data_IF_578080734606
#
_entry.id   IF_578080734606
#
_cell.length_a   1.000
_cell.length_b   1.000
_cell.length_c   1.000
_cell.angle_alpha   90.00
_cell.angle_beta   90.00
_cell.angle_gamma   90.00
#
_symmetry.space_group_name_H-M   'P 1'
#
loop_
_entity.id
_entity.type
_entity.pdbx_description
1 polymer ?
#
# COMPACT_ATOMS: atom_id res chain seq x y z
N UNK A 1 39.75 34.10 -111.97
CA UNK A 1 41.08 33.42 -112.42
C UNK A 1 42.52 33.92 -111.81
N UNK A 2 43.17 32.95 -111.98
CA UNK A 2 42.89 31.65 -111.95
C UNK A 2 44.64 31.25 -112.20
N UNK A 3 45.10 30.22 -111.77
CA UNK A 3 46.60 29.80 -111.29
C UNK A 3 47.70 29.98 -110.83
N UNK A 4 48.57 28.82 -111.61
CA UNK A 4 49.29 27.63 -110.39
C UNK A 4 50.05 27.20 -110.01
N UNK A 5 51.14 26.90 -109.45
CA UNK A 5 52.00 25.90 -108.84
C UNK A 5 52.38 26.61 -107.30
N UNK A 6 53.39 26.03 -106.95
CA UNK A 6 54.91 25.27 -107.01
C UNK A 6 54.98 24.17 -106.13
N UNK A 7 55.94 23.26 -105.96
CA UNK A 7 56.60 22.13 -105.23
C UNK A 7 57.74 22.34 -104.25
N UNK A 8 58.80 21.11 -104.41
CA UNK A 8 58.96 21.35 -102.99
C UNK A 8 60.33 21.84 -101.78
N UNK A 9 60.49 21.22 -100.74
CA UNK A 9 61.80 21.43 -99.78
C UNK A 9 62.12 19.96 -98.90
N UNK A 10 63.02 19.57 -98.09
CA UNK A 10 62.89 18.69 -97.45
C UNK A 10 64.67 19.34 -97.06
N UNK A 11 64.79 19.27 -95.96
CA UNK A 11 65.34 18.11 -94.87
C UNK A 11 64.53 18.19 -93.38
N UNK A 12 65.00 17.83 -92.20
CA UNK A 12 65.52 16.76 -91.95
C UNK A 12 64.85 15.62 -90.60
N UNK A 13 65.69 15.39 -89.47
CA UNK A 13 65.64 14.51 -88.83
C UNK A 13 66.35 15.35 -86.94
N UNK A 14 65.53 14.75 -86.33
CA UNK A 14 66.20 14.56 -84.86
C UNK A 14 64.84 13.46 -84.10
N UNK A 15 65.30 12.84 -82.69
CA UNK A 15 65.22 12.40 -81.85
C UNK A 15 63.74 12.39 -81.32
N UNK A 16 62.78 11.63 -81.76
CA UNK A 16 62.23 10.56 -80.52
C UNK A 16 62.67 10.54 -79.14
N UNK A 17 61.29 10.02 -78.67
CA UNK A 17 60.27 9.04 -77.59
C UNK A 17 58.99 9.09 -77.18
N UNK A 18 58.58 8.45 -76.78
CA UNK A 18 56.98 8.34 -76.76
C UNK A 18 56.34 8.92 -75.18
N UNK A 19 55.06 8.65 -75.43
CA UNK A 19 54.37 9.66 -74.62
C UNK A 19 54.11 9.08 -73.06
N UNK A 20 53.63 9.95 -71.91
CA UNK A 20 52.97 9.28 -71.00
C UNK A 20 52.13 10.03 -70.56
N UNK A 21 50.73 9.93 -70.25
CA UNK A 21 49.84 10.52 -69.65
C UNK A 21 49.69 10.08 -68.04
N UNK A 22 49.54 11.02 -67.17
CA UNK A 22 49.45 11.40 -65.49
C UNK A 22 49.65 12.59 -65.45
N UNK A 23 48.57 13.21 -64.83
CA UNK A 23 47.32 13.49 -63.59
C UNK A 23 47.24 13.79 -62.66
N UNK A 24 47.00 15.16 -62.32
CA UNK A 24 46.49 15.93 -61.13
C UNK A 24 45.61 15.04 -60.53
N UNK A 25 46.52 14.62 -59.01
CA UNK A 25 45.28 13.85 -57.95
C UNK A 25 45.91 15.16 -56.53
N UNK A 26 44.62 14.95 -55.74
CA UNK A 26 44.34 15.82 -54.42
C UNK A 26 45.08 15.23 -53.25
N UNK A 27 45.72 16.30 -52.25
CA UNK A 27 46.10 15.42 -51.13
C UNK A 27 44.80 14.92 -50.39
N UNK A 28 44.39 13.40 -50.85
CA UNK A 28 43.74 12.86 -50.21
C UNK A 28 43.61 12.16 -48.29
N UNK A 29 44.58 13.44 -47.75
CA UNK A 29 44.91 12.69 -46.55
C UNK A 29 43.73 13.41 -44.97
N UNK A 30 43.19 14.62 -45.22
CA UNK A 30 42.37 14.99 -44.15
C UNK A 30 40.84 13.68 -44.09
N UNK A 31 40.95 13.50 -44.73
CA UNK A 31 39.21 12.28 -44.90
C UNK A 31 39.58 11.19 -44.24
N UNK A 32 40.90 10.45 -43.93
CA UNK A 32 40.97 9.08 -43.12
C UNK A 32 40.89 9.28 -41.65
N UNK A 33 41.87 10.72 -41.25
CA UNK A 33 41.87 10.67 -39.92
C UNK A 33 40.24 11.38 -39.45
N UNK A 34 39.39 11.94 -40.19
CA UNK A 34 38.80 12.57 -39.75
C UNK A 34 37.30 11.04 -39.39
N UNK A 35 37.59 10.32 -40.49
CA UNK A 35 37.09 8.54 -40.42
C UNK A 35 37.16 8.21 -39.32
N UNK A 36 38.58 7.98 -38.71
CA UNK A 36 39.00 7.46 -37.70
C UNK A 36 38.56 8.32 -36.52
N UNK A 37 38.26 9.53 -36.61
CA UNK A 37 38.17 10.23 -35.25
C UNK A 37 36.43 10.14 -35.09
N UNK A 38 35.32 10.00 -35.86
CA UNK A 38 34.12 9.63 -35.94
C UNK A 38 33.98 8.23 -35.49
N UNK A 39 34.78 7.13 -36.15
CA UNK A 39 34.94 5.68 -35.75
C UNK A 39 35.02 5.36 -34.60
N UNK A 40 36.41 5.98 -33.50
CA UNK A 40 36.72 6.27 -32.20
C UNK A 40 35.92 6.71 -31.35
N UNK A 41 35.25 7.96 -32.04
CA UNK A 41 34.00 8.60 -31.02
C UNK A 41 32.77 7.73 -31.24
N UNK A 42 32.32 7.35 -32.48
CA UNK A 42 31.27 6.12 -32.21
C UNK A 42 31.68 5.27 -31.43
N UNK A 43 32.34 4.49 -31.49
CA UNK A 43 32.40 3.34 -30.63
C UNK A 43 32.98 3.70 -28.93
N UNK A 44 33.37 5.05 -28.54
CA UNK A 44 33.50 5.33 -27.32
C UNK A 44 32.00 5.77 -27.03
N UNK A 45 31.07 5.95 -27.87
CA UNK A 45 29.66 6.14 -27.59
C UNK A 45 28.91 4.78 -27.07
N UNK A 46 29.47 3.87 -27.57
CA UNK A 46 28.61 2.48 -27.93
C UNK A 46 29.62 1.82 -26.28
N UNK A 47 30.67 2.06 -26.31
CA UNK A 47 31.24 1.52 -24.54
C UNK A 47 31.00 1.99 -23.33
N UNK A 48 30.38 3.38 -23.22
CA UNK A 48 29.92 3.35 -21.89
C UNK A 48 28.36 2.93 -21.98
N UNK A 49 28.03 2.14 -21.18
CA UNK A 49 26.83 1.81 -21.29
C UNK A 49 26.11 2.99 -20.55
N UNK A 50 24.52 3.00 -20.90
CA UNK A 50 24.27 4.33 -20.17
C UNK A 50 23.78 3.93 -19.03
N UNK A 51 23.83 4.21 -18.03
CA UNK A 51 23.54 4.09 -16.74
C UNK A 51 22.44 3.95 -16.28
N UNK A 52 21.78 2.68 -16.17
CA UNK A 52 19.74 2.58 -16.12
C UNK A 52 19.58 3.29 -14.89
N UNK A 53 18.20 4.14 -14.49
CA UNK A 53 17.87 4.62 -12.99
C UNK A 53 17.54 3.17 -12.70
N UNK A 54 18.12 2.98 -11.15
CA UNK A 54 17.64 1.83 -10.40
C UNK A 54 16.02 1.61 -10.83
N UNK A 55 15.56 0.13 -10.64
CA UNK A 55 14.37 -0.38 -10.44
C UNK A 55 13.57 0.10 -9.05
N UNK A 56 12.31 0.29 -8.81
CA UNK A 56 11.63 -0.01 -7.46
C UNK A 56 12.14 -1.51 -6.63
N UNK A 57 12.21 -2.54 -8.04
CA UNK A 57 12.86 -3.57 -7.31
C UNK A 57 14.20 -3.25 -6.94
N UNK A 58 14.82 -2.84 -7.87
CA UNK A 58 16.17 -3.09 -7.20
C UNK A 58 16.31 -2.41 -6.09
N UNK A 59 15.74 -0.95 -5.77
CA UNK A 59 15.27 -0.30 -4.43
C UNK A 59 14.73 -0.87 -3.45
N UNK A 60 13.63 -1.80 -3.41
CA UNK A 60 12.95 -2.81 -2.44
C UNK A 60 14.44 -3.88 -2.27
N UNK A 61 14.68 -4.58 -3.14
CA UNK A 61 15.90 -5.21 -2.93
C UNK A 61 17.03 -4.69 -2.33
N UNK A 62 17.31 -3.68 -2.35
CA UNK A 62 18.53 -2.21 -1.58
C UNK A 62 18.11 -2.15 0.05
N UNK A 63 16.95 -2.05 0.03
CA UNK A 63 16.17 -1.70 1.18
C UNK A 63 16.55 -2.82 2.02
N UNK A 64 15.93 -3.71 1.83
CA UNK A 64 15.36 -5.01 2.94
C UNK A 64 17.45 -5.50 2.76
N UNK A 65 18.06 -5.34 2.03
CA UNK A 65 19.67 -5.74 2.73
C UNK A 65 20.20 -4.72 3.55
N UNK A 66 19.53 -3.12 3.27
CA UNK A 66 20.41 -2.29 4.74
C UNK A 66 19.71 -2.82 5.42
N UNK A 67 18.26 -2.77 5.95
CA UNK A 67 17.84 -3.28 6.86
C UNK A 67 18.19 -4.49 7.49
N UNK A 68 18.62 -4.86 7.40
CA UNK A 68 19.23 -6.32 8.05
C UNK A 68 18.34 -7.68 7.50
N UNK A 69 16.83 -7.53 6.74
CA UNK A 69 15.87 -8.48 6.83
C UNK A 69 15.92 -9.40 5.82
N UNK A 70 15.71 -10.80 6.52
CA UNK A 70 16.03 -12.13 5.81
C UNK A 70 15.00 -12.35 4.93
N UNK A 71 15.44 -12.35 3.77
CA UNK A 71 14.30 -12.84 2.31
C UNK A 71 13.54 -13.91 2.68
N UNK A 72 13.95 -15.41 3.41
CA UNK A 72 13.55 -16.25 3.43
C UNK A 72 12.06 -16.23 4.14
N UNK A 73 12.25 -15.02 5.37
CA UNK A 73 10.95 -15.00 6.16
C UNK A 73 9.86 -13.84 6.03
N UNK A 74 10.72 -13.34 4.69
CA UNK A 74 10.07 -12.10 4.78
C UNK A 74 9.25 -12.64 3.38
N UNK A 75 7.80 -11.67 3.42
CA UNK A 75 6.83 -11.39 2.11
C UNK A 75 6.27 -10.35 1.80
N UNK A 76 6.55 -9.90 0.35
CA UNK A 76 6.54 -8.62 0.06
C UNK A 76 5.71 -8.63 -1.40
N UNK A 77 4.71 -7.82 -1.54
CA UNK A 77 3.65 -7.67 -2.53
C UNK A 77 3.93 -6.30 -2.61
N UNK A 78 4.01 -5.79 -3.91
CA UNK A 78 3.57 -4.28 -4.39
C UNK A 78 2.99 -4.45 -5.75
N UNK A 79 1.97 -3.86 -6.07
CA UNK A 79 0.94 -4.04 -6.80
C UNK A 79 0.57 -2.62 -6.58
N UNK A 80 0.37 -2.05 -8.33
CA UNK A 80 -0.27 -0.82 -8.59
C UNK A 80 -1.64 -0.71 -9.21
N UNK A 81 -2.58 0.03 -9.20
CA UNK A 81 -3.88 -0.30 -8.75
C UNK A 81 -4.43 -0.48 -10.43
N UNK A 82 -3.98 0.39 -11.55
CA UNK A 82 -3.77 0.19 -12.71
C UNK A 82 -3.40 -0.62 -13.70
N UNK A 83 -2.21 -1.46 -12.99
CA UNK A 83 -1.32 -2.45 -13.38
C UNK A 83 -2.20 -3.63 -13.45
N UNK A 84 -2.13 -4.60 -14.44
CA UNK A 84 -2.49 -5.80 -14.90
C UNK A 84 -1.13 -7.06 -14.15
N UNK A 85 -0.11 -6.75 -13.85
CA UNK A 85 0.81 -7.54 -12.88
C UNK A 85 1.44 -7.02 -11.67
N UNK A 86 1.67 -7.44 -10.71
CA UNK A 86 2.44 -7.20 -9.75
C UNK A 86 3.88 -6.03 -10.14
N UNK A 87 4.31 -4.97 -9.32
CA UNK A 87 5.34 -4.39 -9.71
C UNK A 87 6.97 -4.87 -9.16
N UNK A 88 6.30 -5.90 -7.86
CA UNK A 88 7.34 -6.66 -7.21
C UNK A 88 6.69 -7.24 -6.28
N UNK A 89 7.04 -8.69 -6.71
CA UNK A 89 6.95 -10.22 -5.57
C UNK A 89 8.25 -10.75 -4.69
N UNK A 90 8.32 -11.32 -3.39
CA UNK A 90 8.91 -11.70 -3.10
C UNK A 90 8.12 -12.59 -1.70
N UNK A 91 8.65 -13.68 -2.21
CA UNK A 91 7.54 -15.13 -1.86
C UNK A 91 5.96 -14.59 -1.66
N UNK A 92 4.92 -14.61 -2.59
CA UNK A 92 3.70 -14.02 -2.60
C UNK A 92 3.00 -15.12 -2.02
N UNK A 93 2.92 -16.45 -2.21
CA UNK A 93 2.53 -17.43 -1.52
C UNK A 93 3.07 -18.43 -0.23
N UNK A 94 3.76 -17.40 0.22
CA UNK A 94 4.29 -17.68 1.57
C UNK A 94 3.38 -17.66 2.91
N UNK A 95 3.41 -18.73 3.78
CA UNK A 95 2.62 -18.81 4.84
C UNK A 95 3.24 -17.99 6.09
N UNK A 96 3.33 -16.66 6.30
CA UNK A 96 3.39 -15.66 7.39
C UNK A 96 2.60 -15.35 8.54
N UNK A 97 2.95 -15.34 9.71
CA UNK A 97 1.86 -14.70 10.67
C UNK A 97 1.29 -13.02 10.48
N UNK A 98 0.69 -13.12 10.38
CA UNK A 98 -0.04 -11.66 9.79
C UNK A 98 -0.16 -10.72 10.98
N UNK A 99 0.23 -11.06 12.19
CA UNK A 99 0.27 -10.19 13.43
C UNK A 99 -1.18 -9.32 12.96
N UNK A 100 -1.21 -7.71 13.68
CA UNK A 100 -1.72 -6.86 13.13
C UNK A 100 -2.50 -7.05 12.11
N UNK A 101 -1.98 -6.76 10.64
CA UNK A 101 -2.69 -7.50 9.29
C UNK A 101 -3.62 -8.09 9.40
N UNK A 102 -3.87 -9.33 9.78
CA UNK A 102 -4.91 -9.51 10.03
C UNK A 102 -6.62 -9.07 10.63
N UNK A 103 -6.15 -7.37 10.98
CA UNK A 103 -7.69 -7.08 11.34
C UNK A 103 -7.84 -6.31 9.79
N UNK A 104 -7.00 -6.00 8.84
CA UNK A 104 -7.61 -5.73 7.11
C UNK A 104 -8.39 -6.82 7.03
N UNK A 105 -8.68 -7.88 6.89
CA UNK A 105 -9.40 -8.97 6.93
C UNK A 105 -10.47 -8.91 7.74
N UNK A 106 -10.10 -9.02 8.99
CA UNK A 106 -11.22 -9.07 9.65
C UNK A 106 -12.82 -7.62 9.50
N UNK A 107 -11.51 -6.19 9.38
CA UNK A 107 -12.68 -5.43 9.14
C UNK A 107 -13.23 -5.57 7.97
N UNK A 108 -12.33 -6.03 6.67
CA UNK A 108 -13.59 -5.69 5.16
C UNK A 108 -14.49 -7.00 5.33
N UNK A 109 -14.39 -7.57 6.23
CA UNK A 109 -15.29 -9.66 6.37
C UNK A 109 -16.56 -8.88 7.25
N UNK A 110 -16.38 -7.83 8.68
CA UNK A 110 -16.86 -6.51 9.18
C UNK A 110 -18.19 -5.96 8.21
N UNK A 111 -16.98 -5.16 7.90
CA UNK A 111 -17.69 -4.43 6.18
C UNK A 111 -19.12 -4.96 5.51
N UNK A 112 -18.02 -5.89 5.14
CA UNK A 112 -19.20 -7.13 4.27
C UNK A 112 -20.41 -7.77 4.57
N UNK A 113 -20.45 -8.29 6.54
CA UNK A 113 -21.56 -8.63 6.81
C UNK A 113 -22.46 -7.51 7.92
N UNK A 114 -21.88 -6.78 7.60
CA UNK A 114 -22.70 -5.15 8.21
C UNK A 114 -23.20 -4.09 7.79
N UNK A 115 -22.64 -3.82 6.62
CA UNK A 115 -21.96 -2.65 6.20
C UNK A 115 -21.11 -1.80 7.17
N UNK A 116 -20.67 -0.20 6.86
CA UNK A 116 -20.35 0.85 7.37
C UNK A 116 -21.20 1.30 8.49
N UNK A 117 -22.61 1.90 7.84
CA UNK A 117 -23.53 2.15 9.15
C UNK A 117 -23.71 1.53 10.22
N UNK A 118 -23.40 0.11 10.48
CA UNK A 118 -23.62 -0.54 11.47
C UNK A 118 -23.09 -0.42 12.64
N UNK A 119 -24.19 -0.51 13.64
CA UNK A 119 -24.19 0.07 15.02
C UNK A 119 -24.38 -0.75 16.11
N UNK A 120 -23.80 -1.04 17.30
CA UNK A 120 -23.75 -2.31 18.00
C UNK A 120 -24.92 -1.61 19.11
N UNK A 121 -26.06 -2.96 19.57
CA UNK A 121 -27.08 -2.39 20.89
C UNK A 121 -26.32 -2.05 22.25
N UNK A 122 -27.08 -2.14 23.19
CA UNK A 122 -27.33 -1.82 24.79
C UNK A 122 -28.46 -1.78 25.43
N UNK A 123 -29.52 -2.53 25.53
CA UNK A 123 -30.80 -2.27 25.43
C UNK A 123 -31.17 -2.51 27.51
N UNK A 124 -31.92 -1.68 28.51
CA UNK A 124 -32.39 -1.90 29.62
C UNK A 124 -33.62 -2.64 29.55
N UNK A 125 -34.01 -2.61 29.72
CA UNK A 125 -35.56 -3.97 30.43
C UNK A 125 -35.54 -3.61 31.78
N UNK A 126 -37.00 -3.23 32.13
CA UNK A 126 -37.64 -2.93 33.36
C UNK A 126 -38.79 -3.95 33.12
N UNK A 127 -39.49 -4.10 34.37
CA UNK A 127 -40.89 -4.45 34.45
C UNK A 127 -41.42 -3.33 33.95
N UNK A 128 -43.48 -3.82 33.20
CA UNK A 128 -44.00 -3.71 32.51
C UNK A 128 -44.84 -2.75 33.54
N UNK A 129 -45.07 -2.87 34.95
CA UNK A 129 -45.37 -1.96 35.49
C UNK A 129 -44.80 -0.57 36.01
N UNK A 130 -45.52 0.31 36.10
CA UNK A 130 -44.45 2.00 36.43
C UNK A 130 -43.99 1.97 37.35
N UNK A 131 -43.44 2.96 38.12
CA UNK A 131 -42.53 3.21 39.40
C UNK A 131 -44.35 3.55 40.00
N UNK A 132 -44.05 3.20 41.18
CA UNK A 132 -44.92 4.04 42.66
C UNK A 132 -44.91 5.25 42.48
N UNK A 133 -45.99 5.99 43.36
CA UNK A 133 -46.15 7.39 43.32
C UNK A 133 -44.88 8.33 44.26
N UNK A 134 -44.22 7.08 45.09
CA UNK A 134 -42.88 7.18 45.41
C UNK A 134 -41.89 7.19 44.33
N UNK A 135 -41.83 6.71 43.40
CA UNK A 135 -40.98 6.14 42.50
C UNK A 135 -40.21 5.22 42.64
N UNK A 136 -40.47 3.98 43.30
CA UNK A 136 -39.98 2.92 43.39
C UNK A 136 -40.24 1.86 42.35
N UNK A 137 -39.63 1.52 41.68
CA UNK A 137 -39.61 0.17 40.48
C UNK A 137 -39.66 -0.93 41.31
N UNK A 138 -40.53 -1.63 41.52
CA UNK A 138 -40.71 -2.97 41.76
C UNK A 138 -40.81 -4.26 40.67
N UNK A 139 -39.50 -4.55 40.70
CA UNK A 139 -38.78 -5.89 40.18
C UNK A 139 -36.91 -5.96 39.61
N UNK A 140 -36.47 -6.64 38.59
CA UNK A 140 -35.50 -6.38 38.46
C UNK A 140 -34.83 -5.71 37.16
N UNK A 141 -34.15 -4.94 36.81
CA UNK A 141 -33.58 -4.49 35.40
C UNK A 141 -32.41 -5.67 35.21
N UNK A 142 -32.91 -5.52 33.85
CA UNK A 142 -31.49 -5.97 32.55
C UNK A 142 -31.42 -5.01 31.68
N UNK A 143 -29.37 -5.18 32.04
CA UNK A 143 -28.66 -4.60 30.95
C UNK A 143 -28.22 -5.21 29.89
N UNK A 144 -29.11 -5.88 28.84
CA UNK A 144 -28.85 -6.19 27.40
C UNK A 144 -27.43 -5.64 26.94
N UNK A 145 -26.14 -6.33 26.91
CA UNK A 145 -25.44 -5.97 25.72
C UNK A 145 -25.19 -7.04 24.26
N UNK A 146 -25.38 -6.21 23.10
CA UNK A 146 -25.35 -6.79 22.02
C UNK A 146 -24.07 -6.16 21.42
N UNK A 147 -23.32 -5.93 22.53
CA UNK A 147 -21.51 -6.29 21.51
C UNK A 147 -21.14 -5.02 21.27
N UNK A 148 -21.66 -3.81 21.96
CA UNK A 148 -20.97 -2.67 21.76
C UNK A 148 -19.94 -2.47 22.25
N UNK A 149 -18.34 -2.67 21.60
CA UNK A 149 -17.01 -1.92 22.46
C UNK A 149 -17.26 -0.82 23.31
N UNK A 150 -18.02 0.56 23.07
CA UNK A 150 -17.57 1.92 23.04
C UNK A 150 -18.24 2.13 24.56
N UNK A 151 -19.59 1.06 24.94
CA UNK A 151 -20.21 1.57 26.19
C UNK A 151 -19.12 1.81 27.59
N UNK A 152 -19.49 3.06 28.02
CA UNK A 152 -18.34 3.38 29.02
C UNK A 152 -18.99 4.63 29.98
N UNK A 153 -18.49 5.11 31.20
CA UNK A 153 -18.95 5.92 31.62
C UNK A 153 -18.26 7.74 30.69
N UNK A 154 -19.32 8.36 30.88
CA UNK A 154 -18.59 9.71 30.33
C UNK A 154 -17.57 10.31 30.65
N UNK A 155 -16.79 9.98 31.88
CA UNK A 155 -15.89 10.00 32.46
C UNK A 155 -14.53 9.53 32.04
N UNK A 156 -14.66 8.35 31.81
CA UNK A 156 -13.81 7.51 30.88
C UNK A 156 -13.65 7.58 29.20
N UNK A 157 -14.94 8.61 28.68
CA UNK A 157 -14.92 8.93 27.17
C UNK A 157 -14.13 9.93 26.90
N UNK A 158 -14.35 10.84 27.98
CA UNK A 158 -13.64 11.98 28.10
C UNK A 158 -12.09 12.03 28.09
N UNK A 159 -11.53 11.07 29.51
CA UNK A 159 -10.30 10.84 29.72
C UNK A 159 -9.46 10.26 28.44
N UNK A 160 -9.96 8.58 28.08
CA UNK A 160 -9.65 7.86 27.55
C UNK A 160 -9.70 7.57 25.99
N UNK A 161 -11.59 7.88 25.29
CA UNK A 161 -11.55 7.50 24.02
C UNK A 161 -11.55 8.73 23.41
N UNK A 162 -12.04 9.72 23.95
CA UNK A 162 -11.51 11.37 22.74
C UNK A 162 -12.96 11.41 22.45
N UNK A 163 -14.24 10.42 22.31
CA UNK A 163 -15.24 10.50 21.56
C UNK A 163 -16.64 10.41 22.39
N UNK A 164 -17.23 10.68 22.11
CA UNK A 164 -18.86 10.54 22.62
C UNK A 164 -19.76 9.17 22.55
N UNK A 165 -20.16 7.88 23.32
CA UNK A 165 -20.59 7.04 23.06
C UNK A 165 -21.85 6.47 23.59
N UNK A 166 -22.36 5.38 23.64
CA UNK A 166 -23.14 4.74 24.71
C UNK A 166 -22.30 5.05 26.38
N UNK A 167 -23.75 5.23 26.68
CA UNK A 167 -23.08 5.38 28.35
C UNK A 167 -24.54 5.33 29.61
N UNK A 168 -23.61 4.60 30.31
CA UNK A 168 -24.59 4.20 31.84
C UNK A 168 -24.98 5.31 32.08
N UNK A 169 -24.70 6.30 32.28
CA UNK A 169 -25.38 7.47 32.74
C UNK A 169 -26.26 8.20 31.89
N UNK A 170 -26.71 7.85 30.05
CA UNK A 170 -27.80 7.66 29.69
C UNK A 170 -29.21 6.96 29.98
N UNK A 171 -28.83 5.58 29.89
CA UNK A 171 -30.08 4.78 30.91
C UNK A 171 -30.52 5.26 32.50
N UNK A 172 -29.34 5.89 33.25
CA UNK A 172 -29.81 6.08 34.12
C UNK A 172 -30.68 7.60 34.28
N UNK A 173 -29.97 8.72 33.25
CA UNK A 173 -31.05 10.03 32.95
C UNK A 173 -32.70 9.49 32.22
N UNK A 174 -32.43 8.28 31.52
CA UNK A 174 -34.07 7.67 31.23
C UNK A 174 -34.82 7.00 32.45
N UNK A 175 -34.26 6.19 33.14
CA UNK A 175 -34.88 5.74 34.18
C UNK A 175 -35.54 7.22 34.92
N UNK A 176 -34.75 7.86 35.57
CA UNK A 176 -34.70 9.62 36.09
C UNK A 176 -36.03 10.10 35.77
N UNK A 177 -35.95 10.09 34.53
CA UNK A 177 -37.12 11.03 33.30
C UNK A 177 -38.14 10.12 33.81
N UNK A 178 -38.32 9.08 33.49
CA UNK A 178 -39.40 7.91 33.38
C UNK A 178 -39.94 7.64 34.83
N UNK A 179 -39.79 8.63 35.81
CA UNK A 179 -40.09 8.41 37.46
C UNK A 179 -39.59 7.41 38.26
N UNK A 180 -38.69 6.92 37.93
CA UNK A 180 -37.30 5.99 38.98
C UNK A 180 -36.91 6.77 39.72
N UNK A 181 -36.81 6.74 40.87
CA UNK A 181 -36.15 7.14 42.05
C UNK A 181 -35.51 6.02 42.70
N UNK A 182 -36.11 4.92 42.97
CA UNK A 182 -35.77 3.48 43.78
C UNK A 182 -35.75 2.53 42.78
N UNK A 183 -34.94 1.00 43.01
CA UNK A 183 -35.49 0.10 42.28
C UNK A 183 -35.47 -1.05 43.49
N UNK A 184 -36.64 -1.63 43.72
CA UNK A 184 -36.37 -2.86 44.75
C UNK A 184 -35.97 -3.55 44.14
N UNK A 185 -35.83 -4.50 43.25
CA UNK A 185 -35.06 -5.48 42.71
C UNK A 185 -33.82 -4.91 42.45
N UNK A 186 -32.83 -6.37 41.18
CA UNK A 186 -31.57 -6.26 41.26
C UNK A 186 -31.53 -5.72 40.39
N UNK A 187 -30.52 -5.02 39.94
CA UNK A 187 -30.01 -3.98 38.42
C UNK A 187 -28.55 -5.86 37.80
N UNK A 188 -29.17 -6.56 36.55
CA UNK A 188 -28.60 -7.64 36.44
C UNK A 188 -27.95 -7.27 34.56
N UNK A 189 -26.72 -7.59 34.91
CA UNK A 189 -25.96 -7.08 33.17
C UNK A 189 -26.04 -8.23 32.56
N UNK A 190 -26.58 -8.87 31.39
CA UNK A 190 -27.21 -9.72 30.04
C UNK A 190 -25.83 -9.55 29.40
N UNK A 191 -25.02 -10.53 29.42
CA UNK A 191 -24.35 -10.98 28.19
C UNK A 191 -24.03 -12.09 27.55
N UNK A 192 -25.41 -12.84 27.40
CA UNK A 192 -25.71 -13.92 26.82
C UNK A 192 -25.74 -14.17 25.28
N UNK A 193 -26.05 -12.66 24.35
CA UNK A 193 -25.43 -12.18 22.92
C UNK A 193 -24.57 -12.99 22.21
N UNK A 194 -23.30 -13.40 23.18
CA UNK A 194 -22.41 -13.76 22.67
C UNK A 194 -21.63 -14.98 23.66
N UNK A 195 -21.08 -16.06 23.15
CA UNK A 195 -21.08 -17.36 23.83
C UNK A 195 -19.60 -17.19 25.31
N UNK A 196 -19.37 -18.12 26.17
CA UNK A 196 -18.78 -17.89 27.58
C UNK A 196 -17.44 -17.55 27.46
N UNK A 197 -16.94 -17.78 26.18
CA UNK A 197 -15.34 -17.80 26.04
C UNK A 197 -14.90 -16.40 26.03
N UNK A 198 -14.00 -16.14 27.12
CA UNK A 198 -13.60 -14.85 27.56
C UNK A 198 -12.26 -14.61 27.07
N UNK A 199 -11.84 -15.68 26.08
CA UNK A 199 -10.38 -15.59 25.76
C UNK A 199 -10.09 -16.69 24.51
N UNK A 200 -9.28 -16.20 23.23
CA UNK A 200 -9.01 -17.29 22.50
C UNK A 200 -8.36 -17.99 22.70
N UNK A 201 -8.42 -19.70 23.05
CA UNK A 201 -7.61 -20.70 23.34
C UNK A 201 -6.12 -20.16 22.57
N UNK A 202 -5.73 -19.89 21.65
CA UNK A 202 -4.30 -19.99 21.15
C UNK A 202 -3.37 -18.54 21.38
N UNK A 203 -4.51 -17.67 22.61
CA UNK A 203 -3.23 -16.09 22.78
C UNK A 203 -2.46 -16.51 23.35
N UNK A 204 -1.42 -16.18 24.08
CA UNK A 204 -0.23 -16.17 24.33
C UNK A 204 -0.27 -15.79 25.45
N UNK A 205 0.12 -16.33 26.84
CA UNK A 205 -0.04 -15.88 28.28
C UNK A 205 0.02 -14.54 28.23
N UNK A 206 -0.84 -13.85 29.28
CA UNK A 206 -0.23 -12.41 29.59
C UNK A 206 -1.20 -11.46 28.83
N UNK A 207 -1.39 -12.20 27.18
CA UNK A 207 -2.07 -11.09 26.19
C UNK A 207 -4.06 -11.10 26.66
N UNK A 208 -4.43 -11.66 28.09
CA UNK A 208 -5.83 -11.52 28.43
C UNK A 208 -5.58 -10.44 29.38
N UNK A 209 -4.40 -9.81 29.74
CA UNK A 209 -4.23 -8.04 30.52
C UNK A 209 -4.11 -7.22 29.49
N UNK A 210 -3.93 -7.41 28.52
CA UNK A 210 -3.95 -6.35 27.59
C UNK A 210 -5.47 -6.20 26.71
N UNK A 211 -5.66 -7.38 26.50
CA UNK A 211 -6.85 -7.03 25.51
C UNK A 211 -8.65 -7.00 26.69
N UNK A 212 -8.19 -7.66 27.76
CA UNK A 212 -9.81 -8.03 28.42
C UNK A 212 -10.51 -9.74 28.19
N UNK A 213 -11.21 -9.13 28.80
CA UNK A 213 -11.89 -10.59 28.52
C UNK A 213 -13.31 -10.33 27.36
N UNK A 214 -13.27 -10.75 26.98
CA UNK A 214 -14.46 -11.06 25.66
C UNK A 214 -15.71 -10.60 25.90
N UNK A 215 -16.66 -10.57 25.82
CA UNK A 215 -18.25 -10.20 26.50
C UNK A 215 -19.17 -9.34 25.30
N UNK A 216 -20.24 -9.48 25.27
CA UNK A 216 -21.40 -8.67 24.65
C UNK A 216 -21.66 -7.75 25.03
N UNK A 217 -21.38 -7.63 26.82
CA UNK A 217 -21.29 -6.33 27.51
C UNK A 217 -20.21 -6.40 28.31
N UNK A 218 -19.81 -5.00 28.03
CA UNK A 218 -18.52 -4.25 28.53
C UNK A 218 -18.60 -2.78 29.02
N UNK A 219 -17.99 -2.31 29.53
CA UNK A 219 -17.98 -0.79 29.59
C UNK A 219 -17.18 -0.54 30.95
#
# INVERSE_FOLDING_TARGET
MGGPLTIPTRPSRSSAQSPRRTAHRHTARPLLHLFLLTAALVLGLTLFPASAAATLADTVDAALRSAGIGRAATGVYIWDLDAASPIYELNPGAPLVPASNLKLVTSAAAVFAWGFDHQFGTELYAPEAPPTADGTLVGDLHLLGLGDPTLSTRDYQKKSLRMTTASFEAFARRLKRDGVRRIEGRVLGDASWFDKLKTVPTWKPGLQLECGPLSALSG
#
